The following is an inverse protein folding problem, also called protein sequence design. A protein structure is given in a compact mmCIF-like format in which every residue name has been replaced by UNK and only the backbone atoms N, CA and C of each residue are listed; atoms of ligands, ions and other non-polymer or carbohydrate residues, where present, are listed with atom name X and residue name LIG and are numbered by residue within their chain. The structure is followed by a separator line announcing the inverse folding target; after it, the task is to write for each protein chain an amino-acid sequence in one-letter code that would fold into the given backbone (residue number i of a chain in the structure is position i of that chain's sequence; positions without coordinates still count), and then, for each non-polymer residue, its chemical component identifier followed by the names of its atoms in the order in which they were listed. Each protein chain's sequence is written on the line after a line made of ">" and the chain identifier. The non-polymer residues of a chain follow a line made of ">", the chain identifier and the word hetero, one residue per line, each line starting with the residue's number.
data_IF_838899376969
#
_entry.id   IF_838899376969
#
_cell.length_a   1.000
_cell.length_b   1.000
_cell.length_c   1.000
_cell.angle_alpha   90.00
_cell.angle_beta   90.00
_cell.angle_gamma   90.00
#
_symmetry.space_group_name_H-M   'P 1'
#
loop_
_entity.id
_entity.type
_entity.pdbx_description
1 polymer ?
#
# COMPACT_ATOMS: atom_id res chain seq x y z
N UNK A 1 -8.82 0.71 28.42
CA UNK A 1 -8.95 -0.06 27.72
C UNK A 1 -8.63 0.85 26.33
N UNK A 2 -7.89 1.03 25.79
CA UNK A 2 -7.38 1.68 24.79
C UNK A 2 -7.86 1.15 23.87
N UNK A 3 -9.29 1.98 22.94
CA UNK A 3 -9.71 1.32 21.83
C UNK A 3 -8.68 1.46 20.66
N UNK A 4 -8.14 0.91 19.95
CA UNK A 4 -6.89 0.63 19.08
C UNK A 4 -7.88 1.46 18.10
N UNK A 5 -7.87 2.87 17.56
CA UNK A 5 -8.18 3.63 16.65
C UNK A 5 -7.82 2.64 15.56
N UNK A 6 -8.83 2.05 14.34
CA UNK A 6 -8.31 2.19 13.25
C UNK A 6 -8.04 3.32 12.68
N UNK A 7 -6.90 3.30 11.55
CA UNK A 7 -6.23 4.72 10.80
C UNK A 7 -7.94 5.57 9.57
N UNK A 8 -7.82 6.27 9.99
CA UNK A 8 -8.92 7.30 9.25
C UNK A 8 -9.00 6.48 7.69
N UNK A 9 -10.27 6.32 7.55
CA UNK A 9 -10.36 6.19 5.33
C UNK A 9 -9.37 7.28 4.63
N UNK A 10 -8.89 6.95 3.77
CA UNK A 10 -8.31 7.28 2.99
C UNK A 10 -9.20 8.33 2.15
N UNK A 11 -9.18 9.23 1.34
CA UNK A 11 -10.33 9.71 0.60
C UNK A 11 -9.58 9.27 -1.02
N UNK A 12 -11.07 8.72 -1.89
CA UNK A 12 -10.80 7.99 -2.83
C UNK A 12 -10.25 8.23 -3.87
N UNK A 13 -9.55 9.46 -4.03
CA UNK A 13 -8.84 10.45 -5.30
C UNK A 13 -6.99 10.35 -4.86
N UNK A 14 -7.18 10.30 -3.16
CA UNK A 14 -5.77 9.66 -2.52
C UNK A 14 -5.27 8.56 -3.07
N UNK A 15 -6.24 7.55 -2.98
CA UNK A 15 -6.09 6.06 -2.92
C UNK A 15 -5.55 5.73 -4.63
N UNK A 16 -6.18 6.36 -5.59
CA UNK A 16 -6.19 6.64 -7.18
C UNK A 16 -4.40 6.85 -7.52
N UNK A 17 -4.57 8.42 -7.21
CA UNK A 17 -3.03 8.58 -7.04
C UNK A 17 -2.14 8.08 -6.54
N UNK A 18 -1.96 7.26 -5.12
CA UNK A 18 -0.95 6.40 -4.72
C UNK A 18 -0.75 5.41 -5.48
N UNK A 19 -2.28 4.44 -6.22
CA UNK A 19 -1.82 3.20 -7.01
C UNK A 19 -1.51 3.79 -8.36
N UNK A 20 -1.73 4.89 -8.85
CA UNK A 20 -0.62 5.01 -10.27
C UNK A 20 0.93 5.38 -10.01
N UNK A 21 1.22 6.27 -9.16
CA UNK A 21 2.94 6.25 -8.47
C UNK A 21 2.98 5.01 -8.16
N UNK A 22 2.17 3.36 -7.58
CA UNK A 22 2.91 2.54 -7.07
C UNK A 22 3.25 2.06 -8.30
N UNK A 23 2.60 1.87 -9.14
CA UNK A 23 2.12 1.23 -10.62
C UNK A 23 3.60 1.86 -11.48
N UNK A 24 3.76 2.74 -11.30
CA UNK A 24 4.74 3.55 -12.05
C UNK A 24 6.36 2.97 -11.35
N UNK A 25 6.26 2.93 -10.25
CA UNK A 25 7.75 2.65 -9.55
C UNK A 25 7.73 1.13 -9.59
N UNK A 26 6.44 0.52 -10.00
CA UNK A 26 6.75 -1.47 -10.09
C UNK A 26 7.32 -1.29 -11.05
N UNK A 27 7.03 -0.45 -12.65
CA UNK A 27 7.22 -0.94 -13.72
C UNK A 27 8.75 -1.03 -14.03
N UNK A 28 9.25 -2.13 -14.28
CA UNK A 28 11.31 -2.24 -14.60
C UNK A 28 11.89 -2.32 -12.91
N UNK A 29 11.37 -2.76 -11.77
CA UNK A 29 11.59 -2.72 -10.59
C UNK A 29 11.48 -3.98 -10.18
N UNK A 30 12.42 -5.05 -10.03
CA UNK A 30 12.26 -6.29 -9.45
C UNK A 30 12.71 -6.48 -8.30
N UNK A 31 12.97 -5.50 -7.54
CA UNK A 31 13.48 -5.13 -5.77
C UNK A 31 11.74 -5.14 -5.36
N UNK A 32 11.14 -4.27 -6.03
CA UNK A 32 9.67 -3.99 -5.25
C UNK A 32 9.46 -2.91 -5.21
N UNK A 33 8.62 -2.74 -4.45
CA UNK A 33 8.69 -0.94 -3.79
C UNK A 33 8.10 -1.01 -2.43
N UNK A 34 8.87 -0.57 -1.13
CA UNK A 34 8.77 -0.83 -0.12
C UNK A 34 8.10 0.23 0.45
N UNK A 35 7.17 -0.11 2.16
CA UNK A 35 6.53 1.13 2.36
C UNK A 35 6.75 0.92 3.96
N UNK A 36 7.32 1.68 4.50
CA UNK A 36 7.52 1.76 5.86
C UNK A 36 6.59 1.60 6.84
N UNK A 37 6.56 0.40 8.42
CA UNK A 37 5.29 0.70 8.90
C UNK A 37 5.26 1.75 9.64
N UNK A 38 5.62 2.72 9.47
CA UNK A 38 5.25 4.13 9.88
C UNK A 38 4.31 4.42 8.82
N UNK A 39 4.26 4.06 7.89
CA UNK A 39 3.61 5.02 6.29
C UNK A 39 2.04 4.06 6.89
N UNK A 40 2.20 2.94 6.71
CA UNK A 40 0.78 1.51 6.45
C UNK A 40 0.03 1.93 8.03
N UNK A 41 1.10 2.59 9.25
CA UNK A 41 -0.10 2.73 10.43
C UNK A 41 -1.00 3.50 10.41
N UNK A 42 -0.55 4.50 9.29
CA UNK A 42 -1.89 6.26 8.94
C UNK A 42 -2.67 5.18 7.65
N UNK A 43 -3.10 4.16 7.48
CA UNK A 43 -3.73 3.48 6.40
C UNK A 43 -4.77 2.19 6.68
N UNK A 44 -5.78 2.38 6.71
CA UNK A 44 -6.59 1.67 6.60
C UNK A 44 -6.61 0.22 5.96
N UNK A 45 -6.84 -0.67 6.36
CA UNK A 45 -6.27 -2.46 5.84
C UNK A 45 -7.03 -1.77 4.38
N UNK A 46 -8.56 -1.61 4.21
CA UNK A 46 -9.79 -1.74 2.87
C UNK A 46 -9.63 -0.69 2.17
N UNK A 47 -7.89 0.80 2.69
CA UNK A 47 -7.51 1.32 1.58
C UNK A 47 -6.06 0.61 0.72
N UNK A 48 -5.44 -0.31 1.47
CA UNK A 48 -4.51 -0.77 1.01
C UNK A 48 -4.51 -2.08 0.13
N UNK A 49 -5.65 -2.64 0.43
CA UNK A 49 -6.03 -3.61 -1.03
C UNK A 49 -6.65 -2.30 -1.61
N UNK A 50 -7.82 -1.74 -1.64
CA UNK A 50 -7.99 -0.67 -2.94
C UNK A 50 -6.95 -0.02 -4.06
N UNK A 51 -5.88 -0.29 -3.11
CA UNK A 51 -4.31 0.58 -3.36
C UNK A 51 -3.55 -0.77 -4.48
N UNK A 52 -3.70 -1.90 -4.07
CA UNK A 52 -3.62 -3.17 -4.37
C UNK A 52 -4.29 -3.36 -5.45
N UNK A 53 -5.35 -3.50 -5.45
CA UNK A 53 -6.18 -3.50 -6.94
C UNK A 53 -6.28 -2.23 -7.74
N UNK A 54 -6.29 -1.36 -7.96
CA UNK A 54 -5.72 0.08 -8.71
C UNK A 54 -5.02 -0.16 -9.20
N UNK A 55 -3.62 -1.05 -8.45
CA UNK A 55 -2.49 -1.01 -8.94
C UNK A 55 -1.89 -2.42 -9.86
N UNK A 56 -2.72 -3.20 -9.55
CA UNK A 56 -2.44 -4.47 -10.22
C UNK A 56 -1.32 -5.14 -10.21
N UNK A 57 -0.86 -5.11 -8.58
CA UNK A 57 0.12 -5.58 -7.80
C UNK A 57 0.24 -6.86 -6.83
N UNK A 58 0.87 -7.52 -6.29
CA UNK A 58 0.83 -8.08 -5.41
C UNK A 58 1.29 -7.36 -3.76
N UNK A 59 1.36 -7.38 -2.51
CA UNK A 59 1.95 -7.16 -1.35
C UNK A 59 2.42 -8.13 -0.44
N UNK A 60 3.65 -8.10 0.01
CA UNK A 60 4.27 -8.73 1.05
C UNK A 60 4.48 -8.57 2.24
N UNK A 61 4.16 -8.47 3.22
CA UNK A 61 4.99 -8.04 4.56
C UNK A 61 6.40 -8.81 4.72
N UNK A 62 7.35 -7.88 5.06
CA UNK A 62 8.59 -8.63 5.58
C UNK A 62 9.03 -7.27 7.01
N UNK A 63 9.39 -7.91 8.18
CA UNK A 63 9.79 -6.96 8.70
C UNK A 63 9.40 -5.90 9.41
N UNK A 64 8.07 -5.62 9.58
CA UNK A 64 6.67 -4.76 9.82
C UNK A 64 6.23 -3.85 8.35
N UNK A 65 7.68 -4.11 7.17
CA UNK A 65 7.17 -3.53 6.29
C UNK A 65 6.48 -4.06 5.10
N UNK A 66 5.74 -3.25 4.13
CA UNK A 66 4.92 -4.10 3.09
C UNK A 66 5.83 -3.76 1.88
N UNK A 67 5.81 -5.13 1.22
CA UNK A 67 6.67 -4.90 -0.31
C UNK A 67 5.74 -5.05 -1.21
N UNK A 68 5.50 -4.12 -2.20
CA UNK A 68 4.67 -3.96 -3.33
C UNK A 68 5.90 -4.43 -4.38
N UNK A 69 5.04 -6.05 -5.33
CA UNK A 69 5.59 -6.20 -6.75
C UNK A 69 4.47 -6.25 -7.68
N UNK A 70 5.46 -6.15 -8.55
CA UNK A 70 4.27 -6.31 -10.23
C UNK A 70 4.37 -8.26 -9.95
N UNK A 71 3.16 -8.52 -10.10
CA UNK A 71 2.50 -9.80 -10.42
C UNK A 71 2.64 -9.48 -11.56
N UNK A 72 3.85 -11.07 -12.16
CA UNK A 72 3.92 -11.35 -13.48
C UNK A 72 2.68 -12.30 -14.48
#
# INVERSE_FOLDING_TARGET
>A
METEQQPKRKHRSTIRRVAKQLRQQLNGNSAGVYWSAKRLATWAKEDLEAVRDLAECEGMMRDDELVWHDDP
#
